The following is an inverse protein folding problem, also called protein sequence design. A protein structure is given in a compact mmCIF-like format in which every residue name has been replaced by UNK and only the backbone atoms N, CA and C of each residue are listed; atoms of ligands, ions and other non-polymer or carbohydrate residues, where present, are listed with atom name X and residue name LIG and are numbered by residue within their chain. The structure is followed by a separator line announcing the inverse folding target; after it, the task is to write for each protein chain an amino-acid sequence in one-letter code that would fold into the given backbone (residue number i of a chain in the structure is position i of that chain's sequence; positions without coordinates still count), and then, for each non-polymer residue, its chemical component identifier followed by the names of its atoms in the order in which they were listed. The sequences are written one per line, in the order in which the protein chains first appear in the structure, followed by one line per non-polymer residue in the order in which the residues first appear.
data_IF_298913296525
#
_entry.id   IF_298913296525
#
_cell.length_a   1.000
_cell.length_b   1.000
_cell.length_c   1.000
_cell.angle_alpha   90.00
_cell.angle_beta   90.00
_cell.angle_gamma   90.00
#
_symmetry.space_group_name_H-M   'P 1'
#
loop_
_entity.id
_entity.type
_entity.pdbx_description
1 polymer ?
#
# COMPACT_ATOMS: atom_id res chain seq x y z
N UNK A 1 1.66 -6.48 44.86
CA UNK A 1 0.64 -7.06 43.54
C UNK A 1 1.10 -6.79 42.37
N UNK A 2 1.84 -7.54 42.17
CA UNK A 2 2.84 -7.99 40.64
C UNK A 2 1.79 -7.45 39.56
N UNK A 3 2.18 -6.18 38.99
CA UNK A 3 1.41 -5.66 37.43
C UNK A 3 1.80 -7.38 36.22
N UNK A 4 0.71 -7.71 36.40
CA UNK A 4 0.78 -8.82 35.71
C UNK A 4 0.45 -8.47 33.97
N UNK A 5 1.28 -7.24 32.97
CA UNK A 5 1.22 -7.48 32.03
C UNK A 5 1.69 -8.38 31.47
N UNK A 6 0.90 -9.20 30.68
CA UNK A 6 0.78 -9.97 30.01
C UNK A 6 2.30 -10.02 29.18
N UNK A 7 3.53 -10.45 28.88
CA UNK A 7 3.98 -10.38 27.56
C UNK A 7 3.59 -10.55 26.50
N UNK A 8 3.65 -9.73 25.53
CA UNK A 8 2.71 -9.47 23.69
C UNK A 8 3.37 -10.74 23.36
N UNK A 9 2.37 -11.96 23.47
CA UNK A 9 2.99 -12.66 22.44
C UNK A 9 2.13 -12.76 21.25
N UNK A 10 1.81 -11.35 20.87
CA UNK A 10 1.09 -10.96 19.25
C UNK A 10 2.30 -11.22 18.37
N UNK A 11 2.60 -11.83 17.67
CA UNK A 11 3.15 -12.22 16.09
C UNK A 11 3.18 -10.64 15.58
N UNK A 12 4.46 -10.19 15.66
CA UNK A 12 4.73 -8.80 14.75
C UNK A 12 4.82 -8.85 13.82
N UNK A 13 5.50 -10.41 13.13
CA UNK A 13 5.31 -9.92 11.31
C UNK A 13 3.13 -10.51 10.82
N UNK A 14 2.27 -10.73 11.84
CA UNK A 14 1.07 -10.39 11.48
C UNK A 14 0.60 -8.80 11.06
N UNK A 15 1.44 -8.25 12.04
CA UNK A 15 0.64 -6.40 12.73
C UNK A 15 2.16 -5.78 11.08
N UNK A 16 3.03 -6.38 11.07
CA UNK A 16 3.53 -5.20 9.80
C UNK A 16 2.59 -6.27 9.12
N UNK A 17 2.58 -7.72 8.16
CA UNK A 17 1.82 -7.77 7.14
C UNK A 17 0.69 -6.86 7.04
N UNK A 18 -0.40 -7.14 7.91
CA UNK A 18 -1.25 -6.28 7.86
C UNK A 18 -1.38 -4.90 7.70
N UNK A 19 -0.06 -3.91 8.10
CA UNK A 19 0.19 -2.80 8.12
C UNK A 19 0.54 -2.54 6.35
N UNK A 20 1.13 -3.19 5.79
CA UNK A 20 1.80 -3.43 4.46
C UNK A 20 0.56 -3.98 3.43
N UNK A 21 -0.62 -4.69 4.17
CA UNK A 21 -1.35 -5.01 3.00
C UNK A 21 -2.60 -3.85 3.12
N UNK A 22 -2.89 -3.03 4.18
CA UNK A 22 -3.55 -1.57 4.27
C UNK A 22 -3.00 -0.42 3.02
N UNK A 23 -1.01 -0.24 3.69
CA UNK A 23 -1.10 0.69 2.65
C UNK A 23 -1.00 0.20 0.96
N UNK A 24 -0.86 -1.16 0.71
CA UNK A 24 -1.15 -1.59 -0.60
C UNK A 24 -2.82 -1.53 -1.44
N UNK A 25 -3.63 -1.62 -0.36
CA UNK A 25 -5.27 -1.25 -0.57
C UNK A 25 -5.22 0.20 -1.00
N UNK A 26 -4.68 0.62 0.19
CA UNK A 26 -4.49 2.48 -0.13
C UNK A 26 -4.07 2.65 -1.44
N UNK A 27 -2.81 2.50 -1.97
CA UNK A 27 -2.41 2.66 -2.99
C UNK A 27 -3.28 1.81 -3.87
N UNK A 28 -3.67 1.17 -4.28
CA UNK A 28 -4.48 0.49 -5.25
C UNK A 28 -5.87 1.13 -5.56
N UNK A 29 -6.49 1.48 -3.84
CA UNK A 29 -7.88 2.19 -4.67
C UNK A 29 -7.62 3.85 -4.95
N UNK A 30 -6.61 4.28 -4.25
CA UNK A 30 -6.54 5.59 -4.96
C UNK A 30 -6.05 5.33 -6.31
N UNK A 31 -5.64 4.23 -7.13
CA UNK A 31 -5.20 4.37 -8.63
C UNK A 31 -6.35 4.07 -9.55
N UNK A 32 -6.70 3.02 -8.67
CA UNK A 32 -8.16 2.19 -9.56
C UNK A 32 -9.78 4.08 -9.53
N UNK A 33 -9.74 4.44 -8.45
CA UNK A 33 -10.68 5.61 -8.76
C UNK A 33 -10.40 6.84 -9.63
N UNK A 34 -8.91 7.17 -9.17
CA UNK A 34 -8.63 8.25 -10.23
C UNK A 34 -9.12 7.75 -11.87
N UNK A 35 -8.65 6.75 -11.97
CA UNK A 35 -8.59 5.63 -13.48
C UNK A 35 -10.38 6.14 -14.15
N UNK A 36 -10.92 6.34 -13.15
CA UNK A 36 -12.40 6.36 -13.39
C UNK A 36 -12.84 7.75 -14.09
N UNK A 37 -11.88 9.55 -14.07
CA UNK A 37 -11.57 10.39 -14.36
C UNK A 37 -10.77 10.56 -15.72
N UNK A 38 -10.70 11.49 -16.46
CA UNK A 38 -10.11 11.75 -17.27
C UNK A 38 -8.85 12.12 -17.16
N UNK A 39 -8.88 12.28 -15.45
CA UNK A 39 -7.32 13.28 -15.16
C UNK A 39 -5.92 12.44 -15.65
N UNK A 40 -5.67 10.75 -15.27
CA UNK A 40 -4.78 10.19 -15.61
C UNK A 40 -4.42 10.70 -17.42
N UNK A 41 -5.05 10.12 -18.39
CA UNK A 41 -4.85 10.31 -19.74
C UNK A 41 -4.95 11.84 -20.38
N UNK A 42 -5.03 12.94 -19.58
CA UNK A 42 -4.42 14.51 -19.70
C UNK A 42 -3.44 15.03 -18.95
N UNK A 43 -2.61 15.09 -20.25
CA UNK A 43 -0.89 15.47 -20.04
C UNK A 43 -0.94 17.07 -19.74
N UNK A 44 -1.96 17.55 -19.76
CA UNK A 44 -2.42 18.90 -18.85
C UNK A 44 -2.01 18.97 -17.12
N UNK A 45 -2.87 17.79 -16.61
CA UNK A 45 -3.36 17.86 -15.39
C UNK A 45 -1.86 17.30 -14.72
N UNK A 46 -1.52 17.96 -13.95
CA UNK A 46 -0.13 17.68 -13.28
C UNK A 46 -0.58 17.02 -11.63
N UNK A 47 -1.61 17.69 -11.10
CA UNK A 47 -2.41 17.53 -9.72
C UNK A 47 -3.52 17.30 -9.77
N UNK A 48 -3.95 16.64 -8.83
CA UNK A 48 -5.44 16.37 -8.19
C UNK A 48 -5.64 17.05 -6.88
N UNK A 49 -6.46 17.68 -6.34
CA UNK A 49 -6.95 18.22 -4.80
C UNK A 49 -7.74 17.08 -4.76
N UNK A 50 -7.92 16.21 -3.70
CA UNK A 50 -8.76 15.67 -3.42
C UNK A 50 -9.28 16.12 -2.36
N UNK A 51 -10.57 17.06 -2.35
CA UNK A 51 -11.39 17.29 -0.64
C UNK A 51 -11.86 16.68 0.14
N UNK A 52 -11.09 16.82 1.77
CA UNK A 52 -11.86 16.04 2.79
C UNK A 52 -13.35 16.33 2.88
N UNK A 53 -14.35 16.02 2.58
CA UNK A 53 -15.62 16.36 2.72
C UNK A 53 -16.07 15.50 4.26
N UNK A 54 -17.01 15.96 4.86
CA UNK A 54 -17.76 15.31 5.58
C UNK A 54 -18.92 14.32 4.48
N UNK A 55 -19.06 15.02 3.72
CA UNK A 55 -20.35 13.97 2.75
C UNK A 55 -19.87 12.82 2.77
N UNK A 56 -20.13 12.00 2.93
CA UNK A 56 -19.83 10.20 2.78
C UNK A 56 -20.26 9.70 1.22
N UNK A 57 -20.69 10.56 0.61
CA UNK A 57 -21.84 10.28 -0.59
C UNK A 57 -21.02 10.58 -1.43
N UNK A 58 -19.99 11.12 -2.03
CA UNK A 58 -19.31 11.88 -2.98
C UNK A 58 -17.68 12.32 -2.32
N UNK A 59 -16.69 12.49 -3.20
CA UNK A 59 -15.44 12.61 -3.19
C UNK A 59 -15.22 14.23 -4.23
N UNK A 60 -14.96 15.08 -4.15
CA UNK A 60 -14.68 16.34 -5.04
C UNK A 60 -13.33 16.42 -5.49
N UNK A 61 -13.28 16.90 -6.63
CA UNK A 61 -12.06 16.63 -7.11
C UNK A 61 -11.68 17.91 -8.00
N UNK A 62 -10.52 18.34 -8.09
CA UNK A 62 -10.04 19.97 -8.82
C UNK A 62 -8.52 19.32 -9.38
N UNK A 63 -8.44 19.53 -10.68
CA UNK A 63 -7.37 19.36 -11.58
C UNK A 63 -6.58 20.41 -11.76
N UNK A 64 -5.46 20.29 -11.44
CA UNK A 64 -4.73 21.62 -11.66
C UNK A 64 -3.03 21.93 -12.59
N UNK A 65 -3.03 22.56 -13.56
CA UNK A 65 -1.23 22.31 -14.39
C UNK A 65 -0.09 22.36 -13.67
N UNK A 66 0.80 22.16 -14.50
CA UNK A 66 2.16 22.65 -13.79
C UNK A 66 2.56 23.79 -13.32
N UNK A 67 1.49 24.51 -13.61
CA UNK A 67 1.75 25.90 -12.41
C UNK A 67 0.92 26.50 -12.00
N UNK A 68 0.40 25.49 -11.17
CA UNK A 68 -0.65 25.51 -10.36
C UNK A 68 -1.84 26.25 -10.49
N UNK A 69 -2.06 26.27 -12.02
CA UNK A 69 -3.40 26.86 -12.36
C UNK A 69 -4.83 25.73 -12.45
N UNK A 70 -5.70 26.47 -11.99
CA UNK A 70 -7.04 25.50 -11.99
C UNK A 70 -7.51 25.54 -13.70
N UNK A 71 -7.67 24.00 -13.74
CA UNK A 71 -7.85 23.32 -15.17
C UNK A 71 -9.71 23.41 -14.99
N UNK A 72 -9.85 22.06 -13.90
CA UNK A 72 -11.82 21.76 -13.95
C UNK A 72 -11.74 21.02 -12.99
N UNK A 73 -12.84 20.73 -12.51
CA UNK A 73 -13.04 19.52 -11.06
C UNK A 73 -14.09 18.55 -11.75
N UNK A 74 -14.07 17.82 -10.92
CA UNK A 74 -15.13 16.76 -10.77
C UNK A 74 -15.14 15.98 -9.77
N UNK A 75 -16.44 14.55 -9.68
CA UNK A 75 -16.88 14.66 -8.74
C UNK A 75 -17.04 12.33 -8.88
N UNK A 76 -16.53 11.99 -7.95
CA UNK A 76 -16.45 10.60 -7.55
C UNK A 76 -17.65 10.08 -6.82
N UNK A 77 -18.80 9.60 -7.03
CA UNK A 77 -19.61 8.98 -5.85
C UNK A 77 -19.24 8.16 -5.36
N UNK A 78 -19.72 7.78 -3.79
CA UNK A 78 -19.27 6.56 -3.28
C UNK A 78 -20.22 6.01 -2.88
N UNK A 79 -20.18 4.64 -3.58
CA UNK A 79 -21.24 3.45 -3.42
C UNK A 79 -21.24 2.79 -1.95
N UNK A 80 -19.78 2.22 -1.68
CA UNK A 80 -19.52 1.30 -0.75
C UNK A 80 -18.02 2.17 -0.10
N UNK A 81 -18.07 2.18 1.42
CA UNK A 81 -17.18 2.99 1.85
C UNK A 81 -15.42 3.09 1.85
N UNK A 82 -15.26 1.77 1.29
CA UNK A 82 -13.91 1.21 0.65
C UNK A 82 -13.76 2.31 -0.72
N UNK A 83 -15.05 3.10 -1.22
CA UNK A 83 -14.49 3.70 -2.31
C UNK A 83 -14.32 5.21 -2.06
N UNK A 84 -13.75 5.08 -0.64
CA UNK A 84 -13.30 6.91 0.12
C UNK A 84 -11.99 6.73 -0.29
N UNK A 85 -11.68 8.25 -1.14
CA UNK A 85 -10.09 8.73 -1.16
C UNK A 85 -9.61 8.97 0.16
N UNK A 86 -9.00 8.28 1.12
CA UNK A 86 -7.94 8.77 2.04
C UNK A 86 -6.41 9.01 1.35
N UNK A 87 -5.66 9.79 2.47
CA UNK A 87 -4.46 10.19 1.86
C UNK A 87 -3.74 8.84 1.85
N UNK A 88 -3.09 9.01 1.01
CA UNK A 88 -1.71 7.94 0.82
C UNK A 88 -0.50 8.60 0.35
N UNK A 89 0.22 8.80 1.40
CA UNK A 89 1.16 9.38 1.06
C UNK A 89 2.28 8.87 -0.39
N UNK A 90 2.56 7.84 -0.70
CA UNK A 90 3.46 7.61 -2.04
C UNK A 90 2.56 8.44 -3.04
N UNK A 91 1.89 9.25 -3.01
CA UNK A 91 1.04 10.17 -4.33
C UNK A 91 0.89 11.69 -3.68
N UNK A 92 1.20 11.34 -2.19
CA UNK A 92 0.92 13.49 -1.66
C UNK A 92 2.06 14.17 -2.42
N UNK A 93 1.50 15.00 -2.37
CA UNK A 93 2.28 16.40 -3.10
C UNK A 93 3.96 16.38 -2.04
N UNK A 94 3.65 16.07 -1.11
CA UNK A 94 4.26 16.75 0.23
C UNK A 94 5.44 15.64 0.43
N UNK A 95 5.22 14.08 0.18
CA UNK A 95 5.78 12.89 -0.23
C UNK A 95 6.85 12.92 -1.10
N UNK A 96 6.24 13.09 -2.26
CA UNK A 96 6.62 12.99 -3.68
C UNK A 96 7.78 14.03 -3.99
N UNK A 97 7.33 15.60 -3.42
CA UNK A 97 8.33 16.48 -3.65
C UNK A 97 8.43 17.39 -4.89
N UNK A 98 6.97 17.04 -4.80
CA UNK A 98 6.31 17.97 -5.52
C UNK A 98 6.35 19.49 -5.87
N UNK A 99 6.73 20.11 -6.46
CA UNK A 99 6.93 21.55 -6.28
C UNK A 99 5.85 22.27 -6.57
N UNK A 100 4.99 23.22 -5.89
CA UNK A 100 3.68 24.09 -5.46
C UNK A 100 4.35 25.29 -5.88
N UNK A 101 3.74 26.14 -6.87
CA UNK A 101 3.86 27.53 -7.64
C UNK A 101 3.47 28.42 -6.08
N UNK A 102 4.79 29.39 -6.03
CA UNK A 102 3.94 30.71 -5.16
C UNK A 102 3.07 31.15 -5.27
N UNK A 103 1.90 31.40 -4.86
CA UNK A 103 0.28 32.77 -5.30
C UNK A 103 0.03 31.94 -6.40
N UNK A 104 -0.13 30.61 -6.60
CA UNK A 104 -1.10 29.77 -7.12
C UNK A 104 -2.08 29.27 -7.08
N UNK A 105 -3.14 29.02 -7.91
CA UNK A 105 -4.50 28.18 -7.21
C UNK A 105 -4.15 26.95 -6.27
N UNK A 106 -2.92 26.43 -6.81
CA UNK A 106 -2.40 24.65 -6.13
C UNK A 106 -2.08 25.40 -4.99
N UNK A 107 -1.48 26.17 -4.65
CA UNK A 107 -0.95 26.73 -2.98
C UNK A 107 -1.95 27.11 -2.36
N UNK A 108 -2.67 27.57 -2.83
CA UNK A 108 -4.07 28.25 -2.05
C UNK A 108 -4.75 27.13 -1.89
N UNK A 109 -5.47 25.78 -2.53
CA UNK A 109 -5.63 24.31 -2.01
C UNK A 109 -4.90 23.98 -1.21
N UNK A 110 -3.54 23.97 -1.17
CA UNK A 110 -2.77 23.40 -0.34
C UNK A 110 -3.06 23.69 1.08
N UNK A 111 -2.92 25.43 1.35
CA UNK A 111 -3.02 25.82 2.39
C UNK A 111 -4.22 25.63 3.19
N UNK A 112 -5.39 25.28 2.59
CA UNK A 112 -7.10 25.42 3.45
C UNK A 112 -6.80 24.00 3.78
N UNK A 113 -5.73 23.44 4.10
CA UNK A 113 -5.65 22.20 4.76
C UNK A 113 -7.30 21.28 4.70
N UNK A 114 -7.93 21.66 3.24
CA UNK A 114 -9.53 20.66 3.88
C UNK A 114 -9.26 19.64 2.02
N UNK A 115 -8.16 18.95 2.47
CA UNK A 115 -7.73 17.61 1.65
C UNK A 115 -6.35 17.24 1.27
N UNK A 116 -6.06 16.21 0.39
CA UNK A 116 -4.46 16.15 -0.29
C UNK A 116 -4.54 16.18 -1.50
N UNK A 117 -3.45 16.63 -1.95
CA UNK A 117 -2.95 16.77 -3.31
C UNK A 117 -2.12 15.56 -3.63
N UNK A 118 -3.14 14.97 -4.92
CA UNK A 118 -2.78 14.09 -5.66
C UNK A 118 -1.55 14.45 -6.29
N UNK A 119 0.16 13.63 -6.41
CA UNK A 119 0.82 14.18 -7.42
C UNK A 119 0.58 13.22 -8.95
N UNK A 120 -0.09 13.72 -10.27
CA UNK A 120 -0.52 12.75 -10.93
C UNK A 120 1.22 11.78 -12.12
N UNK A 121 2.28 12.72 -11.84
CA UNK A 121 3.43 12.29 -12.02
C UNK A 121 3.49 10.75 -11.76
N UNK A 122 3.52 10.89 -10.19
CA UNK A 122 3.91 9.58 -9.79
C UNK A 122 2.94 8.74 -9.74
N UNK A 123 1.20 8.55 -10.00
CA UNK A 123 0.29 8.24 -10.31
C UNK A 123 0.38 7.63 -11.87
N UNK A 124 1.31 8.08 -12.44
CA UNK A 124 0.89 7.53 -14.30
C UNK A 124 2.43 6.98 -13.67
N UNK A 125 3.21 6.65 -12.96
CA UNK A 125 4.71 6.34 -12.91
C UNK A 125 4.17 4.72 -12.15
N UNK A 126 3.41 4.86 -11.61
CA UNK A 126 3.27 4.00 -10.75
C UNK A 126 2.06 2.24 -11.44
N UNK A 127 2.98 1.44 -11.03
CA UNK A 127 2.70 -0.04 -11.92
C UNK A 127 2.25 -0.80 -10.72
N UNK A 128 0.39 -0.80 -11.22
CA UNK A 128 -0.14 -1.90 -10.13
C UNK A 128 0.50 -3.47 -9.97
N UNK A 129 0.97 -3.84 -11.34
CA UNK A 129 1.32 -5.27 -11.31
C UNK A 129 2.95 -5.70 -10.61
N UNK A 130 3.57 -4.50 -10.46
CA UNK A 130 5.04 -4.82 -9.49
C UNK A 130 4.92 -4.45 -7.94
N UNK A 131 3.80 -3.39 -7.69
CA UNK A 131 3.09 -3.33 -6.54
C UNK A 131 2.56 -4.39 -5.77
N UNK A 132 1.32 -4.66 -6.13
CA UNK A 132 1.17 -6.62 -5.99
C UNK A 132 2.60 -7.23 -5.73
N UNK A 133 3.03 -7.70 -6.77
CA UNK A 133 4.01 -8.33 -6.45
C UNK A 133 5.12 -8.55 -5.35
N UNK A 134 5.29 -6.64 -5.06
CA UNK A 134 6.25 -6.36 -3.88
C UNK A 134 5.41 -6.58 -2.38
N UNK A 135 4.75 -6.25 -2.62
CA UNK A 135 3.07 -6.06 -1.22
C UNK A 135 3.42 -8.10 -1.02
N UNK A 136 2.91 -8.61 -2.09
CA UNK A 136 3.11 -10.36 -1.87
C UNK A 136 4.50 -10.73 -0.96
N UNK A 137 5.68 -10.22 -1.44
CA UNK A 137 6.64 -10.58 -1.20
C UNK A 137 7.00 -9.81 0.14
N UNK A 138 6.42 -9.02 0.47
CA UNK A 138 6.78 -8.35 1.83
C UNK A 138 5.53 -8.94 2.99
N UNK A 139 4.76 -9.48 2.60
CA UNK A 139 3.79 -9.96 3.51
C UNK A 139 4.48 -11.18 4.01
N UNK A 140 4.93 -11.82 2.78
CA UNK A 140 5.35 -13.03 2.92
C UNK A 140 6.65 -13.40 4.15
N UNK A 141 7.29 -12.17 3.54
CA UNK A 141 8.56 -12.01 4.53
C UNK A 141 8.19 -11.80 6.54
N UNK A 142 6.97 -10.70 6.48
CA UNK A 142 6.57 -10.32 7.75
C UNK A 142 6.31 -11.61 8.16
N UNK A 143 5.35 -12.61 7.95
CA UNK A 143 5.02 -13.82 8.09
C UNK A 143 6.28 -14.99 8.59
N UNK A 144 7.14 -15.18 7.60
CA UNK A 144 8.02 -15.62 7.97
C UNK A 144 9.17 -15.68 8.77
N UNK A 145 9.35 -14.50 9.52
CA UNK A 145 9.53 -13.81 10.83
C UNK A 145 9.06 -14.44 11.85
N UNK A 146 7.73 -14.53 11.76
CA UNK A 146 7.04 -15.11 12.64
C UNK A 146 7.16 -16.38 13.41
N UNK A 147 6.99 -17.11 12.23
CA UNK A 147 7.13 -18.53 11.67
C UNK A 147 8.77 -19.46 12.02
N UNK A 148 9.33 -18.21 11.85
CA UNK A 148 10.57 -18.69 12.51
C UNK A 148 11.08 -18.69 14.16
N UNK A 149 10.74 -17.67 14.61
CA UNK A 149 10.52 -17.24 15.84
C UNK A 149 9.29 -18.42 16.73
N UNK A 150 8.82 -18.62 16.21
CA UNK A 150 7.70 -20.19 16.59
C UNK A 150 8.02 -21.59 16.44
N UNK A 151 9.44 -21.46 15.47
CA UNK A 151 10.06 -23.31 15.10
C UNK A 151 9.00 -23.46 13.87
N UNK A 152 7.98 -22.61 13.94
CA UNK A 152 6.78 -23.43 12.60
C UNK A 152 7.37 -23.44 10.88
N UNK A 153 8.96 -22.35 11.06
CA UNK A 153 9.51 -22.41 9.88
C UNK A 153 10.09 -23.43 8.63
N UNK A 154 10.50 -24.52 10.10
CA UNK A 154 11.88 -25.65 10.08
C UNK A 154 10.58 -26.74 8.66
N UNK A 155 9.59 -26.67 9.00
CA UNK A 155 8.79 -27.95 7.79
C UNK A 155 8.96 -27.18 5.92
N UNK A 156 8.58 -25.64 6.24
CA UNK A 156 8.59 -24.75 5.04
C UNK A 156 10.56 -24.62 4.20
N UNK A 157 11.58 -24.57 5.35
CA UNK A 157 12.86 -24.45 4.81
C UNK A 157 14.10 -25.78 4.47
N UNK A 158 13.17 -26.88 5.05
CA UNK A 158 14.05 -28.03 5.43
C UNK A 158 13.29 -29.02 4.71
N UNK A 159 12.15 -29.14 3.78
CA UNK A 159 11.24 -30.18 3.45
C UNK A 159 12.55 -30.67 1.88
N UNK A 160 13.76 -31.30 1.90
CA UNK A 160 13.72 -32.32 0.72
C UNK A 160 15.19 -32.84 1.08
N UNK A 161 15.60 -34.42 1.61
CA UNK A 161 16.31 -35.04 1.91
C UNK A 161 17.08 -35.03 2.80
N UNK A 162 16.84 -35.90 3.57
CA UNK A 162 16.75 -37.29 4.75
C UNK A 162 15.87 -38.23 4.87
N UNK A 163 15.97 -39.06 3.82
CA UNK A 163 15.11 -40.34 3.51
C UNK A 163 16.46 -41.12 2.77
N UNK A 164 17.61 -40.93 3.38
CA UNK A 164 18.63 -42.15 3.37
C UNK A 164 18.19 -43.20 3.83
N UNK A 165 17.60 -44.31 3.05
CA UNK A 165 16.91 -45.59 2.96
C UNK A 165 18.79 -46.34 3.84
N UNK A 166 18.28 -46.57 4.10
CA UNK A 166 19.72 -47.68 5.43
C UNK A 166 20.00 -48.91 4.23
N UNK A 167 20.76 -48.76 3.74
CA UNK A 167 21.11 -50.53 3.54
C UNK A 167 22.32 -51.16 4.18
N UNK A 168 21.90 -51.31 5.54
CA UNK A 168 22.59 -52.71 5.80
C UNK A 168 21.19 -53.78 6.84
N UNK A 169 21.54 -54.52 6.89
CA UNK A 169 22.85 -55.56 6.47
C UNK A 169 22.52 -56.99 6.43
N UNK A 170 22.45 -57.75 5.57
CA UNK A 170 21.97 -59.13 5.36
C UNK A 170 23.43 -59.80 5.16
N UNK A 171 24.49 -59.73 6.02
CA UNK A 171 25.57 -60.60 6.34
C UNK A 171 24.77 -62.09 6.56
N UNK A 172 24.26 -63.11 5.73
CA UNK A 172 23.74 -63.86 6.68
C UNK A 172 24.82 -65.19 5.64
N UNK A 173 25.42 -65.52 6.63
CA UNK A 173 26.79 -66.72 6.25
C UNK A 173 26.68 -67.64 7.97
N UNK A 174 25.83 -69.04 7.79
CA UNK A 174 26.10 -69.96 8.48
C UNK A 174 25.91 -71.51 8.33
N UNK A 175 26.25 -71.80 8.13
CA UNK A 175 26.44 -73.43 8.03
C UNK A 175 25.63 -74.56 7.53
#
# INVERSE_FOLDING_TARGET
MVDMQPPSDEFRGFDEARSIMWCYEARSRTCARLSQTDFLADDAVAAVHVENTSRADRVFLTAFDRSGGLLRGDTLYIDDPTQRLDVTPEFDHDFTGMAVAAGSELEEAVERENGWVVNLDALRDYDPLEDRRTTQRAVLLAHLGDMMASGQARGFLFDKHDAVEDPGEADTDAA
#
